data_IF_979745125154
#
_entry.id   IF_979745125154
#
_cell.length_a   1.000
_cell.length_b   1.000
_cell.length_c   1.000
_cell.angle_alpha   90.00
_cell.angle_beta   90.00
_cell.angle_gamma   90.00
#
_symmetry.space_group_name_H-M   'P 1'
#
loop_
_entity.id
_entity.type
_entity.pdbx_description
1 polymer ?
#
# COMPACT_ATOMS: atom_id res chain seq x y z
N UNK A 1 5.40 -9.64 -4.21
CA UNK A 1 5.91 -8.52 -3.18
C UNK A 1 6.18 -9.44 -1.73
N UNK A 2 7.58 -8.98 -1.56
CA UNK A 2 8.48 -9.47 -0.19
C UNK A 2 7.84 -8.86 0.80
N UNK A 3 8.01 -9.62 2.22
CA UNK A 3 7.54 -9.12 3.44
C UNK A 3 8.86 -8.13 3.96
N UNK A 4 8.51 -7.08 4.58
CA UNK A 4 9.20 -5.98 5.05
C UNK A 4 10.75 -7.05 5.87
N UNK A 5 10.32 -7.74 6.62
CA UNK A 5 11.84 -8.88 7.14
C UNK A 5 12.23 -9.01 6.48
N UNK A 6 11.68 -10.28 5.22
CA UNK A 6 12.42 -10.78 3.80
C UNK A 6 13.91 -9.56 3.39
N UNK A 7 13.11 -8.16 3.04
CA UNK A 7 13.47 -7.43 2.65
C UNK A 7 14.81 -6.62 3.31
N UNK A 8 14.76 -6.17 4.80
CA UNK A 8 15.64 -5.97 5.63
C UNK A 8 16.71 -7.20 5.94
N UNK A 9 16.47 -8.39 5.95
CA UNK A 9 17.19 -9.65 6.00
C UNK A 9 18.30 -9.23 4.62
N UNK A 10 17.41 -9.38 3.22
CA UNK A 10 18.22 -8.54 2.08
C UNK A 10 19.15 -8.04 2.22
N UNK A 11 18.99 -6.47 2.50
CA UNK A 11 19.49 -5.55 2.69
C UNK A 11 20.91 -5.57 3.44
N UNK A 12 20.78 -6.35 4.74
CA UNK A 12 21.55 -7.16 5.79
C UNK A 12 22.40 -7.96 4.70
N UNK A 13 22.33 -9.08 4.22
CA UNK A 13 23.10 -9.92 3.17
C UNK A 13 23.63 -9.16 1.92
N UNK A 14 23.09 -8.31 1.31
CA UNK A 14 23.93 -7.58 0.14
C UNK A 14 24.77 -6.22 0.81
N UNK A 15 24.55 -6.25 2.20
CA UNK A 15 25.78 -5.28 3.14
C UNK A 15 25.49 -3.69 2.64
N UNK A 16 24.45 -3.58 2.75
CA UNK A 16 23.63 -1.86 2.59
C UNK A 16 24.24 -1.05 3.59
N UNK A 17 24.57 0.13 3.49
CA UNK A 17 25.14 1.00 4.88
C UNK A 17 23.50 0.92 5.78
N UNK A 18 23.86 0.99 6.91
CA UNK A 18 23.09 0.65 8.04
C UNK A 18 21.96 1.99 7.79
N UNK A 19 22.68 3.31 7.89
CA UNK A 19 21.86 4.44 7.60
C UNK A 19 20.84 4.39 6.30
N UNK A 20 20.64 4.06 5.77
CA UNK A 20 20.03 3.39 4.26
C UNK A 20 19.13 2.64 4.74
N UNK A 21 19.42 1.46 5.74
CA UNK A 21 18.10 0.04 5.81
C UNK A 21 17.52 1.01 7.08
N UNK A 22 17.99 2.18 8.03
CA UNK A 22 17.48 2.55 9.18
C UNK A 22 16.26 3.84 8.58
N UNK A 23 16.89 4.30 7.39
CA UNK A 23 16.07 5.81 6.47
C UNK A 23 14.94 4.62 5.43
N UNK A 24 15.01 3.54 4.82
CA UNK A 24 13.93 3.14 4.25
C UNK A 24 13.08 2.35 5.45
N UNK A 25 13.57 1.89 6.89
CA UNK A 25 12.30 1.70 7.64
C UNK A 25 11.62 2.60 7.97
N UNK A 26 12.34 3.68 8.54
CA UNK A 26 11.76 5.17 8.88
C UNK A 26 10.72 5.78 8.04
N UNK A 27 11.07 5.87 6.56
CA UNK A 27 10.34 5.85 5.62
C UNK A 27 9.13 5.52 5.60
N UNK A 28 9.12 4.10 5.32
CA UNK A 28 7.86 3.29 5.68
C UNK A 28 6.95 3.20 6.66
N UNK A 29 7.49 3.38 7.96
CA UNK A 29 6.98 3.75 9.23
C UNK A 29 6.25 5.38 9.20
N UNK A 30 7.03 6.10 8.63
CA UNK A 30 6.25 7.44 8.37
C UNK A 30 5.01 7.06 7.74
N UNK A 31 5.36 6.63 6.87
CA UNK A 31 4.36 6.82 5.21
C UNK A 31 2.70 5.81 6.31
N UNK A 32 3.06 4.77 6.61
CA UNK A 32 2.28 4.11 7.35
C UNK A 32 1.42 5.16 8.74
N UNK A 33 2.95 5.75 9.15
CA UNK A 33 1.65 7.16 10.73
C UNK A 33 0.75 7.93 9.77
N UNK A 34 1.39 8.87 8.50
CA UNK A 34 1.07 9.88 7.56
C UNK A 34 -0.75 9.46 6.83
N UNK A 35 -0.30 8.63 6.04
CA UNK A 35 -1.49 8.05 5.38
C UNK A 35 -2.84 7.04 5.90
N UNK A 36 -2.13 6.95 6.40
CA UNK A 36 -3.27 5.12 6.74
C UNK A 36 -3.48 5.20 8.33
N UNK A 37 -2.81 5.88 9.20
CA UNK A 37 -3.01 6.40 10.77
C UNK A 37 -4.37 7.64 10.53
N UNK A 38 -4.33 8.03 9.96
CA UNK A 38 -5.00 9.48 9.80
C UNK A 38 -6.90 9.03 9.33
N UNK A 39 -7.68 8.67 10.29
CA UNK A 39 -7.96 9.53 10.71
C UNK A 39 -8.52 9.61 12.25
N UNK A 40 -7.65 9.24 12.98
CA UNK A 40 -7.47 9.59 14.30
C UNK A 40 -7.32 11.22 15.34
N UNK A 41 -7.61 12.22 14.10
CA UNK A 41 -7.16 13.53 14.70
C UNK A 41 -9.02 13.97 15.06
N UNK A 42 -9.71 13.26 15.06
CA UNK A 42 -11.06 12.98 15.51
C UNK A 42 -11.05 11.97 16.71
N UNK A 43 -9.59 11.71 17.28
CA UNK A 43 -10.10 10.89 18.85
C UNK A 43 -11.03 11.95 19.62
N UNK A 44 -12.04 11.47 19.88
CA UNK A 44 -12.75 12.02 20.67
C UNK A 44 -12.07 12.14 21.79
N UNK A 45 -12.34 13.47 22.75
CA UNK A 45 -11.73 13.74 23.91
C UNK A 45 -11.81 12.21 24.50
N UNK A 46 -13.03 11.46 24.74
CA UNK A 46 -13.61 10.41 25.50
C UNK A 46 -12.41 8.76 24.91
N UNK A 47 -11.82 8.95 23.94
CA UNK A 47 -11.11 7.91 23.45
C UNK A 47 -9.45 8.32 24.32
N UNK A 48 -9.36 8.92 24.79
CA UNK A 48 -8.12 9.68 25.73
C UNK A 48 -8.46 8.76 26.52
N UNK A 49 -9.62 9.23 27.56
CA UNK A 49 -9.83 8.82 28.93
C UNK A 49 -10.47 7.25 28.88
N UNK A 50 -10.76 6.47 27.82
CA UNK A 50 -11.10 5.38 27.68
C UNK A 50 -9.32 4.66 28.09
N UNK A 51 -8.48 5.09 27.45
CA UNK A 51 -7.18 4.23 27.40
C UNK A 51 -6.53 5.22 28.39
N UNK A 52 -6.93 5.69 29.04
CA UNK A 52 -6.01 6.15 30.85
C UNK A 52 -5.69 4.83 31.50
N UNK A 53 -4.46 4.72 32.21
CA UNK A 53 -4.57 3.45 33.14
C UNK A 53 -3.60 1.84 31.90
N UNK A 54 -3.35 2.75 30.69
CA UNK A 54 -3.56 0.91 30.20
C UNK A 54 -1.67 1.13 29.78
N UNK A 55 -1.21 0.88 29.88
CA UNK A 55 0.49 0.64 29.83
C UNK A 55 0.81 0.63 28.58
N UNK A 56 1.17 1.96 27.87
CA UNK A 56 1.90 1.82 26.61
C UNK A 56 2.84 1.31 25.83
N UNK A 57 3.16 -0.49 26.67
CA UNK A 57 4.25 -0.69 26.25
C UNK A 57 3.89 -2.66 25.24
N UNK A 58 2.68 -2.23 24.37
CA UNK A 58 2.56 -2.77 23.56
C UNK A 58 3.32 -2.43 22.39
N UNK A 59 4.31 -3.19 21.76
CA UNK A 59 5.38 -2.74 20.71
C UNK A 59 4.50 -2.18 19.84
N UNK A 60 4.46 -1.33 19.18
CA UNK A 60 4.19 -0.40 18.42
C UNK A 60 3.60 -1.86 16.76
N UNK A 61 2.74 -1.50 16.42
CA UNK A 61 1.92 -2.51 15.52
C UNK A 61 2.77 -3.00 14.31
N UNK A 62 3.37 -1.95 13.97
CA UNK A 62 4.58 -1.45 12.92
C UNK A 62 5.66 -2.08 12.90
N UNK A 63 6.18 -2.53 14.04
CA UNK A 63 7.41 -2.51 14.60
C UNK A 63 6.80 -4.99 14.77
N UNK A 64 5.82 -4.88 15.44
CA UNK A 64 5.26 -6.20 15.68
C UNK A 64 4.89 -7.05 14.39
N UNK A 65 4.97 -6.34 13.22
CA UNK A 65 4.63 -6.73 11.99
C UNK A 65 5.79 -7.16 11.68
N UNK A 66 6.86 -6.93 11.28
CA UNK A 66 8.20 -6.67 11.38
C UNK A 66 8.90 -7.82 11.42
N UNK A 67 8.28 -8.21 13.31
CA UNK A 67 9.03 -9.78 14.09
C UNK A 67 8.27 -10.91 13.85
N UNK A 68 6.84 -10.62 12.85
CA UNK A 68 6.10 -11.46 12.13
C UNK A 68 6.63 -12.16 11.47
N UNK A 69 6.86 -13.46 11.16
CA UNK A 69 7.41 -14.32 10.06
C UNK A 69 5.72 -14.38 9.11
N UNK A 70 5.62 -13.93 7.64
CA UNK A 70 4.64 -14.14 6.79
C UNK A 70 4.17 -15.78 6.50
N UNK A 71 3.33 -16.28 6.63
CA UNK A 71 3.09 -17.77 6.85
C UNK A 71 2.26 -18.03 4.91
N UNK A 72 1.76 -17.23 4.57
CA UNK A 72 1.43 -17.42 3.16
C UNK A 72 2.77 -17.28 2.02
N UNK A 73 2.25 -17.81 0.68
CA UNK A 73 3.43 -17.87 -0.15
C UNK A 73 2.66 -16.26 -1.40
N UNK A 74 1.28 -16.47 -0.98
CA UNK A 74 0.64 -15.18 -1.77
C UNK A 74 0.16 -14.16 -1.25
N UNK A 75 1.16 -12.58 -1.36
CA UNK A 75 1.04 -11.92 -0.10
C UNK A 75 -0.15 -11.18 -0.45
N UNK A 76 -1.32 -10.91 -1.50
CA UNK A 76 -2.09 -10.36 -1.73
C UNK A 76 -3.35 -10.92 -0.71
N UNK A 77 -3.13 -12.51 -0.59
CA UNK A 77 -4.42 -13.17 0.15
C UNK A 77 -3.95 -13.20 1.73
N UNK A 78 -2.66 -12.92 1.72
CA UNK A 78 -2.17 -12.43 3.22
C UNK A 78 -2.70 -11.64 3.62
N UNK A 79 -2.44 -10.33 3.00
CA UNK A 79 -3.49 -9.07 3.38
C UNK A 79 -4.65 -9.15 3.63
N UNK A 80 -5.53 -9.83 2.37
CA UNK A 80 -7.16 -10.05 2.47
C UNK A 80 -7.33 -10.42 3.75
N UNK A 81 -6.49 -11.67 4.24
CA UNK A 81 -7.35 -12.22 5.92
C UNK A 81 -7.07 -11.41 6.44
N UNK A 82 -6.25 -10.27 6.68
CA UNK A 82 -6.15 -9.59 7.49
C UNK A 82 -6.91 -7.93 7.81
N UNK A 83 -7.42 -8.34 6.65
CA UNK A 83 -8.33 -6.47 6.12
C UNK A 83 -9.73 -7.13 7.37
N UNK A 84 -9.74 -5.54 8.01
CA UNK A 84 -11.07 -5.26 8.51
C UNK A 84 -12.52 -5.63 8.28
N UNK A 85 -13.21 -6.60 8.58
CA UNK A 85 -14.43 -6.95 8.11
C UNK A 85 -15.22 -5.63 7.35
N UNK A 86 -16.12 -5.48 6.12
CA UNK A 86 -16.95 -4.96 5.69
C UNK A 86 -17.98 -4.28 7.10
N UNK A 87 -17.63 -2.93 7.22
CA UNK A 87 -19.01 -2.74 8.54
C UNK A 87 -17.98 -2.35 9.85
N UNK A 88 -16.94 -2.72 9.93
CA UNK A 88 -16.17 -2.68 11.21
C UNK A 88 -15.29 -1.15 11.45
N UNK A 89 -15.13 -1.25 12.42
CA UNK A 89 -14.37 -0.18 13.27
C UNK A 89 -12.82 -0.32 12.31
N UNK A 90 -12.57 0.99 11.84
CA UNK A 90 -11.00 0.63 11.15
C UNK A 90 -9.96 0.82 12.91
N UNK A 91 -9.53 -0.52 12.20
CA UNK A 91 -8.52 -0.77 13.80
C UNK A 91 -7.05 -0.70 12.80
N UNK A 92 -5.81 -0.28 13.50
CA UNK A 92 -4.93 -0.51 13.02
C UNK A 92 -4.08 -1.62 12.39
N UNK A 93 -4.34 -2.66 12.89
CA UNK A 93 -4.40 -3.80 12.11
C UNK A 93 -4.65 -3.80 10.74
N UNK A 94 -6.01 -3.40 10.81
CA UNK A 94 -6.91 -3.35 9.52
C UNK A 94 -6.11 -2.15 8.64
N UNK A 95 -5.54 -1.20 8.63
CA UNK A 95 -5.19 -0.10 8.23
C UNK A 95 -3.60 -0.74 7.36
N UNK A 96 -2.76 -1.19 8.71
CA UNK A 96 -1.66 -2.12 8.42
C UNK A 96 -1.97 -2.90 6.85
N UNK A 97 -3.11 -3.59 7.07
CA UNK A 97 -3.52 -4.49 6.18
C UNK A 97 -3.80 -4.01 4.85
N UNK A 98 -4.63 -3.13 4.62
CA UNK A 98 -4.89 -2.03 3.32
C UNK A 98 -2.89 -1.06 3.02
N UNK A 99 -2.65 -0.87 3.66
CA UNK A 99 -0.87 -0.39 2.82
C UNK A 99 -0.55 -1.41 2.66
N UNK A 100 -0.30 -2.89 3.04
CA UNK A 100 0.09 -4.28 2.60
C UNK A 100 -0.75 -4.33 1.11
N UNK A 101 -1.65 -3.88 1.19
CA UNK A 101 -2.65 -4.08 -0.41
C UNK A 101 -2.52 -3.53 -1.62
N UNK A 102 -1.61 -2.05 -0.84
CA UNK A 102 -1.53 -1.10 -1.57
C UNK A 102 -0.28 -1.08 -2.61
N UNK A 103 0.79 -1.47 -1.91
CA UNK A 103 1.62 -1.81 -1.97
C UNK A 103 1.75 -3.19 -2.85
N UNK A 104 1.22 -4.45 -2.42
CA UNK A 104 1.36 -5.73 -3.40
C UNK A 104 0.47 -5.22 -4.60
N UNK A 105 -0.69 -4.24 -4.50
CA UNK A 105 -1.50 -4.21 -6.29
C UNK A 105 -0.75 -3.18 -6.85
N UNK A 106 -0.11 -2.23 -6.50
CA UNK A 106 0.88 -1.44 -7.40
C UNK A 106 1.69 -2.12 -8.72
N UNK A 107 1.03 -1.78 -9.76
CA UNK A 107 2.06 -2.43 -10.67
C UNK A 107 3.40 -2.48 -10.50
N UNK A 108 4.53 -3.41 -10.82
CA UNK A 108 6.14 -3.02 -10.70
C UNK A 108 6.25 -2.17 -11.88
N UNK A 109 5.46 -2.36 -13.07
CA UNK A 109 5.93 -1.61 -14.20
C UNK A 109 4.52 -0.87 -14.91
N UNK A 110 4.98 0.34 -15.64
CA UNK A 110 3.63 0.61 -16.38
C UNK A 110 3.68 -0.05 -17.57
N UNK A 111 4.24 -1.37 -18.04
CA UNK A 111 3.87 -1.66 -19.18
C UNK A 111 1.89 -1.97 -19.86
N UNK A 112 1.48 -2.77 -18.86
CA UNK A 112 -0.07 -2.03 -19.16
C UNK A 112 -0.35 -1.27 -20.25
N UNK A 113 0.01 0.50 -19.23
CA UNK A 113 -0.27 1.57 -19.69
C UNK A 113 0.32 2.15 -20.35
N UNK A 114 1.59 1.55 -21.18
CA UNK A 114 2.02 1.79 -22.33
C UNK A 114 1.53 0.97 -23.71
N UNK A 115 1.02 -0.38 -23.10
CA UNK A 115 -0.04 -1.17 -24.09
C UNK A 115 -0.63 -0.79 -24.55
N UNK A 116 -1.55 0.45 -23.55
CA UNK A 116 -2.92 1.14 -23.65
C UNK A 116 -2.63 2.20 -24.59
N UNK A 117 -1.31 3.13 -24.48
CA UNK A 117 -1.26 3.95 -25.04
C UNK A 117 -0.73 3.69 -26.28
N UNK A 118 -0.25 2.44 -26.75
CA UNK A 118 0.34 2.37 -28.11
C UNK A 118 -0.74 2.10 -29.03
N UNK A 119 -1.89 1.18 -28.59
CA UNK A 119 -3.01 0.93 -28.90
C UNK A 119 -3.65 2.47 -28.91
N UNK A 120 -3.82 3.48 -28.33
CA UNK A 120 -4.97 4.81 -28.33
C UNK A 120 -4.07 5.27 -29.48
N UNK A 121 -2.72 5.56 -29.81
CA UNK A 121 -1.64 5.72 -30.99
C UNK A 121 -2.46 5.83 -32.22
N UNK A 122 -2.99 4.72 -32.25
CA UNK A 122 -4.13 4.26 -33.93
C UNK A 122 -4.92 5.44 -33.63
N UNK A 123 -5.45 5.64 -32.85
CA UNK A 123 -6.86 6.50 -32.52
C UNK A 123 -7.10 7.56 -32.84
N UNK A 124 -5.45 8.79 -32.28
CA UNK A 124 -4.59 9.43 -32.05
C UNK A 124 -4.23 9.84 -33.64
N UNK A 125 -3.60 9.33 -34.18
CA UNK A 125 -2.25 9.36 -35.24
C UNK A 125 -2.57 8.77 -36.22
N UNK A 126 -3.21 7.56 -36.76
CA UNK A 126 -3.04 6.84 -37.44
C UNK A 126 -4.27 7.01 -38.34
N UNK A 127 -5.36 7.00 -38.46
CA UNK A 127 -6.70 6.99 -38.99
C UNK A 127 -7.49 8.08 -38.96
N UNK A 128 -6.46 9.43 -39.21
CA UNK A 128 -7.24 10.38 -39.69
C UNK A 128 -8.62 11.20 -38.86
N UNK A 129 -9.30 10.67 -37.88
CA UNK A 129 -10.93 10.71 -37.23
C UNK A 129 -9.72 11.74 -36.11
N UNK A 130 -9.69 13.00 -35.97
CA UNK A 130 -9.98 13.62 -35.00
C UNK A 130 -10.88 13.47 -33.58
N UNK A 131 -10.83 12.41 -33.05
CA UNK A 131 -12.04 12.36 -31.91
C UNK A 131 -11.19 13.04 -31.26
N UNK A 132 -12.54 13.66 -30.45
CA UNK A 132 -12.29 14.93 -29.34
C UNK A 132 -12.22 13.86 -28.10
N UNK A 133 -11.12 14.54 -27.42
CA UNK A 133 -10.43 14.08 -25.89
C UNK A 133 -11.66 12.78 -25.67
N UNK A 134 -12.95 12.96 -25.37
CA UNK A 134 -13.71 12.73 -24.29
C UNK A 134 -14.35 11.27 -25.29
N UNK A 135 -14.28 11.04 -26.00
CA UNK A 135 -13.77 10.28 -27.07
C UNK A 135 -13.14 9.26 -27.01
N UNK A 136 -12.38 9.64 -27.22
CA UNK A 136 -10.79 9.47 -26.70
C UNK A 136 -10.40 8.70 -25.52
N UNK A 137 -10.98 8.87 -24.67
CA UNK A 137 -10.82 8.58 -23.16
C UNK A 137 -12.09 7.50 -22.96
N UNK A 138 -12.94 7.71 -23.46
CA UNK A 138 -13.92 6.96 -23.31
C UNK A 138 -13.64 5.31 -23.97
N UNK A 139 -13.57 5.21 -25.13
CA UNK A 139 -12.79 4.39 -26.18
C UNK A 139 -11.48 3.75 -25.23
N UNK A 140 -10.53 4.28 -24.83
CA UNK A 140 -9.51 3.68 -23.83
C UNK A 140 -9.94 3.26 -22.56
N UNK A 141 -10.88 3.61 -21.95
CA UNK A 141 -11.01 3.23 -20.55
C UNK A 141 -12.71 1.80 -20.86
N UNK A 142 -13.18 1.93 -22.24
CA UNK A 142 -13.94 0.67 -22.42
C UNK A 142 -12.88 -0.67 -22.98
N UNK A 143 -11.75 -0.39 -23.45
CA UNK A 143 -10.92 -1.56 -23.59
C UNK A 143 -10.28 -1.51 -22.93
N UNK A 144 -9.88 -0.98 -21.61
CA UNK A 144 -9.26 -1.39 -20.32
C UNK A 144 -10.08 -2.29 -19.19
N UNK A 145 -11.67 -1.84 -19.28
CA UNK A 145 -12.47 -2.43 -18.65
C UNK A 145 -12.55 -4.11 -18.87
#
# INVERSE_FOLDING_TARGET
VMHLLYRLKYFKDAHWEQDWINTAENTAREIFQEQYLFDSHKSSIFAKIDNYGKDDSSDDIFTQYIKEKPCTDDPIQFWTSKLNKPGDKPTPKGALAQMGLDFCSAPAALTDVERLFSHAGLLVTKCRHNMKFPTLRAAMVLKSW
#
